data_IF_252300665072
#
_entry.id   IF_252300665072
#
_cell.length_a   1.000
_cell.length_b   1.000
_cell.length_c   1.000
_cell.angle_alpha   90.00
_cell.angle_beta   90.00
_cell.angle_gamma   90.00
#
_symmetry.space_group_name_H-M   'P 1'
#
loop_
_entity.id
_entity.type
_entity.pdbx_description
1 polymer ?
#
# COMPACT_ATOMS: atom_id res chain seq x y z
N UNK A 1 -16.50 12.14 19.00
CA UNK A 1 -17.31 12.44 20.94
C UNK A 1 -16.52 13.51 21.28
N UNK A 2 -15.15 13.47 21.24
CA UNK A 2 -14.49 14.95 21.49
C UNK A 2 -14.51 16.01 21.48
N UNK A 3 -15.38 16.37 19.51
CA UNK A 3 -15.43 17.41 18.65
C UNK A 3 -17.01 18.00 19.44
N UNK A 4 -17.73 16.83 20.05
CA UNK A 4 -19.23 17.24 20.84
C UNK A 4 -18.73 17.32 22.36
N UNK A 5 -17.82 18.00 23.06
CA UNK A 5 -17.26 18.28 24.28
C UNK A 5 -16.95 17.33 25.21
N UNK A 6 -17.47 15.18 25.13
CA UNK A 6 -16.68 14.71 26.09
C UNK A 6 -15.46 15.11 26.22
N UNK A 7 -15.23 14.76 27.91
CA UNK A 7 -13.44 14.33 27.95
C UNK A 7 -13.08 13.12 27.22
N UNK A 8 -11.70 12.86 27.35
CA UNK A 8 -11.01 11.57 26.44
C UNK A 8 -11.59 10.37 27.46
N UNK A 9 -11.62 10.77 29.33
CA UNK A 9 -11.87 9.51 29.96
C UNK A 9 -13.21 9.38 29.64
N UNK A 10 -14.55 9.69 29.52
CA UNK A 10 -15.73 9.49 28.69
C UNK A 10 -15.83 9.28 27.68
N UNK A 11 -15.02 9.59 27.16
CA UNK A 11 -14.85 8.86 25.40
C UNK A 11 -14.39 7.30 25.64
N UNK A 12 -13.40 7.19 26.70
CA UNK A 12 -13.01 5.90 26.80
C UNK A 12 -14.25 4.76 27.45
N UNK A 13 -15.04 5.23 28.18
CA UNK A 13 -16.02 4.59 28.69
C UNK A 13 -17.24 4.25 27.89
N UNK A 14 -17.58 5.12 27.34
CA UNK A 14 -18.48 5.05 25.89
C UNK A 14 -17.64 4.50 24.95
N UNK A 15 -16.70 3.92 24.51
CA UNK A 15 -16.34 3.37 23.84
C UNK A 15 -15.39 2.08 24.38
N UNK A 16 -16.20 1.43 25.57
CA UNK A 16 -15.66 0.59 26.51
C UNK A 16 -16.59 -1.09 25.77
N UNK A 17 -15.77 -1.98 25.24
CA UNK A 17 -16.75 -3.75 24.13
C UNK A 17 -15.68 -4.65 25.40
N UNK A 18 -16.35 -5.67 24.75
CA UNK A 18 -15.61 -6.92 25.76
C UNK A 18 -14.44 -7.13 24.92
N UNK A 19 -14.39 -6.79 23.50
CA UNK A 19 -13.19 -6.73 22.79
C UNK A 19 -11.37 -5.94 23.24
N UNK A 20 -12.12 -4.67 23.46
CA UNK A 20 -10.85 -3.45 23.88
C UNK A 20 -11.11 -3.23 25.61
N UNK A 21 -11.72 -4.09 26.13
CA UNK A 21 -11.76 -3.74 27.92
C UNK A 21 -10.52 -3.83 28.67
N UNK A 22 -9.57 -4.52 27.63
CA UNK A 22 -7.87 -5.01 28.40
C UNK A 22 -7.42 -3.58 27.87
N UNK A 23 -7.15 -3.14 26.51
CA UNK A 23 -6.69 -1.96 26.15
C UNK A 23 -7.48 -0.91 27.17
N UNK A 24 -8.49 -0.48 27.06
CA UNK A 24 -8.87 0.33 28.04
C UNK A 24 -8.77 0.66 29.52
N UNK A 25 -8.63 -0.22 30.24
CA UNK A 25 -8.61 -0.17 31.82
C UNK A 25 -7.01 0.09 31.55
N UNK A 26 -5.63 -0.82 30.30
CA UNK A 26 -4.46 -0.52 30.52
C UNK A 26 -4.10 0.80 30.37
N UNK A 27 -4.79 1.96 29.69
CA UNK A 27 -5.13 3.54 29.43
C UNK A 27 -5.60 3.93 30.31
N UNK A 28 -6.53 3.85 31.04
CA UNK A 28 -6.83 3.98 32.78
C UNK A 28 -5.90 4.17 33.87
N UNK A 29 -5.33 2.75 33.89
CA UNK A 29 -4.63 2.40 34.77
C UNK A 29 -3.30 3.36 34.89
N UNK A 30 -2.46 3.38 33.71
CA UNK A 30 -0.98 4.56 33.22
C UNK A 30 -1.88 5.92 33.06
N UNK A 31 -3.13 6.41 33.35
CA UNK A 31 -3.29 7.93 33.56
C UNK A 31 -3.65 7.96 34.88
N UNK A 32 -3.89 6.98 35.63
CA UNK A 32 -3.76 7.40 36.97
C UNK A 32 -2.62 7.24 37.84
N UNK A 33 -1.65 6.44 37.03
CA UNK A 33 -0.21 6.68 38.03
C UNK A 33 0.36 7.76 37.07
N UNK A 34 -0.48 9.02 36.40
CA UNK A 34 0.02 10.29 36.29
C UNK A 34 0.84 10.42 34.92
N UNK A 35 0.86 8.96 34.11
CA UNK A 35 1.46 8.90 32.57
C UNK A 35 1.06 9.88 31.67
N UNK A 36 1.87 11.31 31.14
CA UNK A 36 0.89 11.85 30.05
C UNK A 36 0.30 10.60 28.93
N UNK A 37 -0.83 11.34 28.78
CA UNK A 37 -1.30 10.21 27.32
C UNK A 37 -0.43 10.29 26.22
N UNK A 38 0.02 11.52 25.86
CA UNK A 38 0.59 11.76 24.35
C UNK A 38 1.83 10.58 24.55
N UNK A 39 2.57 10.31 25.86
CA UNK A 39 3.40 8.93 25.48
C UNK A 39 3.61 7.88 25.49
N UNK A 40 2.56 7.47 25.90
CA UNK A 40 1.93 6.05 25.88
C UNK A 40 0.68 5.78 24.57
N UNK A 41 0.01 6.62 24.72
CA UNK A 41 -1.35 6.02 23.77
C UNK A 41 -1.46 5.58 22.45
N UNK A 42 0.08 6.04 21.52
CA UNK A 42 0.03 5.46 20.60
C UNK A 42 0.43 4.07 20.74
N UNK A 43 0.89 3.63 21.81
CA UNK A 43 1.25 2.07 21.94
C UNK A 43 0.09 0.95 22.01
N UNK A 44 -0.82 1.86 22.30
CA UNK A 44 -1.94 1.37 22.93
C UNK A 44 -3.10 0.60 21.57
N UNK A 45 -2.91 1.15 20.68
CA UNK A 45 -3.37 1.01 19.34
C UNK A 45 -3.21 0.76 18.13
N UNK A 46 -3.16 0.00 17.51
CA UNK A 46 -3.03 -0.69 16.37
C UNK A 46 -1.66 -0.10 15.83
N UNK A 47 -0.57 -1.10 15.91
CA UNK A 47 0.82 -0.33 15.00
C UNK A 47 0.73 0.71 13.79
N UNK A 48 0.15 0.51 12.98
CA UNK A 48 -0.11 1.05 11.68
C UNK A 48 -0.72 2.47 11.84
N UNK A 49 -2.04 2.24 13.01
CA UNK A 49 -1.77 4.05 13.74
C UNK A 49 -1.42 4.44 14.38
N UNK A 50 -0.65 3.75 15.27
CA UNK A 50 0.39 4.39 16.20
C UNK A 50 1.59 5.18 16.16
N UNK A 51 2.15 4.76 14.62
CA UNK A 51 3.45 4.82 13.71
C UNK A 51 3.03 5.92 13.00
N UNK A 52 2.03 6.36 12.89
CA UNK A 52 1.41 7.80 12.36
C UNK A 52 0.98 8.52 13.54
N UNK A 53 0.46 8.26 14.21
CA UNK A 53 0.18 9.23 15.20
C UNK A 53 1.22 9.78 16.15
N UNK A 54 2.49 8.78 16.56
CA UNK A 54 3.33 9.03 17.11
C UNK A 54 4.21 10.23 16.42
N UNK A 55 4.11 10.38 15.09
CA UNK A 55 4.52 11.56 14.51
C UNK A 55 3.75 12.90 14.57
N UNK A 56 3.00 13.03 15.05
CA UNK A 56 1.85 14.15 15.42
C UNK A 56 1.90 14.78 16.67
N UNK A 57 1.35 13.83 17.38
CA UNK A 57 1.94 14.24 18.65
C UNK A 57 2.86 14.99 19.37
N UNK A 58 3.94 15.18 19.18
CA UNK A 58 4.73 16.40 19.42
C UNK A 58 4.58 17.67 18.64
N UNK A 59 3.66 17.88 18.11
CA UNK A 59 3.34 18.97 17.11
C UNK A 59 2.15 19.42 17.35
N UNK A 60 0.93 18.56 17.42
CA UNK A 60 -0.48 19.25 18.20
C UNK A 60 -1.28 18.53 18.93
N UNK A 61 -2.49 18.98 19.52
CA UNK A 61 -3.05 18.57 20.43
C UNK A 61 -3.30 17.17 19.91
N UNK A 62 -3.60 16.32 21.00
CA UNK A 62 -4.32 14.62 20.86
C UNK A 62 -5.64 14.56 19.76
N UNK A 63 -6.03 15.26 19.91
CA UNK A 63 -7.68 15.20 19.18
C UNK A 63 -7.18 15.34 17.46
N UNK A 64 -6.73 16.70 17.48
CA UNK A 64 -6.10 16.93 15.88
C UNK A 64 -4.98 15.70 15.79
N UNK A 65 -4.33 15.55 16.43
CA UNK A 65 -3.48 14.41 15.92
C UNK A 65 -4.12 12.94 15.69
N UNK A 66 -5.12 12.73 16.30
CA UNK A 66 -5.99 11.81 16.16
C UNK A 66 -6.93 11.50 14.90
N UNK A 67 -7.51 13.19 14.33
CA UNK A 67 -7.98 13.48 13.39
C UNK A 67 -7.16 13.01 12.35
N UNK A 68 -6.31 13.46 12.49
CA UNK A 68 -5.28 13.97 11.20
C UNK A 68 -4.71 12.08 10.97
N UNK A 69 -4.39 11.24 11.51
CA UNK A 69 -3.65 9.80 11.91
C UNK A 69 -5.45 9.31 10.88
N UNK A 70 -6.24 9.74 11.46
CA UNK A 70 -7.79 8.51 10.95
C UNK A 70 -7.76 9.05 9.67
N UNK A 71 -8.37 10.22 9.04
CA UNK A 71 -8.17 10.99 7.96
C UNK A 71 -7.50 11.11 7.13
N UNK A 72 -5.78 10.64 7.25
CA UNK A 72 -5.01 10.36 6.57
C UNK A 72 -5.04 8.38 6.04
N UNK A 73 -5.11 7.91 7.19
CA UNK A 73 -5.14 6.54 6.82
C UNK A 73 -6.39 6.03 6.11
N UNK A 74 -7.23 6.40 6.47
CA UNK A 74 -8.78 6.37 5.25
C UNK A 74 -8.90 6.76 4.41
N UNK A 75 -8.09 7.40 3.83
CA UNK A 75 -7.65 8.43 2.28
C UNK A 75 -6.69 7.28 2.00
N UNK A 76 -5.76 6.88 2.61
CA UNK A 76 -4.55 5.75 1.95
C UNK A 76 -5.37 4.38 1.84
N UNK A 77 -6.06 4.35 2.44
CA UNK A 77 -7.31 2.80 2.15
C UNK A 77 -8.07 2.92 0.98
N UNK A 78 -8.49 3.71 0.64
CA UNK A 78 -9.90 3.90 -0.12
C UNK A 78 -8.82 4.18 -1.44
N UNK A 79 -7.74 4.46 -1.10
CA UNK A 79 -6.89 4.29 -2.61
C UNK A 79 -6.58 2.96 -3.08
N UNK A 80 -5.88 2.24 -1.82
CA UNK A 80 -5.78 0.95 -1.98
C UNK A 80 -6.86 0.39 -2.65
N UNK A 81 -7.45 0.41 -1.90
CA UNK A 81 -8.71 -0.84 -2.47
C UNK A 81 -9.36 -0.26 -3.77
N UNK A 82 -9.34 1.16 -4.44
CA UNK A 82 -9.34 1.14 -5.48
C UNK A 82 -8.68 0.81 -6.66
N UNK A 83 -7.31 0.96 -6.21
CA UNK A 83 -5.90 -0.03 -7.10
C UNK A 83 -6.10 -1.15 -7.00
N UNK A 84 -6.66 -1.75 -5.78
CA UNK A 84 -7.10 -3.42 -5.69
C UNK A 84 -8.18 -3.84 -6.96
N UNK A 85 -9.14 -3.34 -6.83
CA UNK A 85 -10.44 -3.29 -7.32
C UNK A 85 -10.01 -3.13 -8.98
N UNK A 86 -9.53 -2.22 -8.89
CA UNK A 86 -9.08 -2.15 -11.31
C UNK A 86 -8.05 -3.05 -11.56
N UNK A 87 -7.31 -3.45 -10.66
CA UNK A 87 -6.19 -4.44 -11.19
C UNK A 87 -6.70 -5.66 -10.95
N UNK A 88 -7.29 -6.22 -10.27
CA UNK A 88 -8.19 -7.32 -9.81
C UNK A 88 -8.76 -8.05 -11.17
N UNK A 89 -9.39 -7.11 -12.26
CA UNK A 89 -10.26 -7.75 -13.53
C UNK A 89 -9.38 -8.38 -14.21
N UNK A 90 -7.94 -7.23 -14.91
CA UNK A 90 -7.10 -7.87 -15.66
C UNK A 90 -6.47 -9.08 -15.17
N UNK A 91 -6.04 -8.80 -13.36
CA UNK A 91 -5.22 -10.41 -13.09
C UNK A 91 -6.73 -11.51 -13.45
N UNK A 92 -7.45 -10.91 -13.35
CA UNK A 92 -8.69 -12.89 -13.66
C UNK A 92 -8.27 -13.06 -15.28
N UNK A 93 -8.64 -11.76 -16.14
CA UNK A 93 -8.59 -12.42 -17.37
C UNK A 93 -7.44 -13.05 -17.99
N UNK A 94 -6.14 -12.69 -17.33
CA UNK A 94 -5.18 -12.72 -17.57
C UNK A 94 -4.94 -14.47 -17.24
N UNK A 95 -5.44 -14.68 -15.54
CA UNK A 95 -5.75 -16.16 -15.43
C UNK A 95 -6.85 -17.07 -16.26
N UNK A 96 -7.64 -16.72 -16.15
CA UNK A 96 -8.31 -17.25 -17.62
C UNK A 96 -8.03 -17.84 -18.94
N UNK A 97 -7.53 -16.65 -19.21
CA UNK A 97 -6.33 -16.96 -20.71
C UNK A 97 -5.88 -17.59 -20.34
N UNK A 98 -5.24 -17.96 -19.66
CA UNK A 98 -3.81 -18.75 -19.36
C UNK A 98 -4.32 -20.25 -19.01
N UNK A 99 -5.08 -20.58 -18.25
CA UNK A 99 -5.65 -21.49 -17.78
C UNK A 99 -6.85 -22.34 -19.81
N UNK A 100 -7.59 -21.36 -20.17
CA UNK A 100 -7.84 -21.82 -21.61
C UNK A 100 -6.53 -22.17 -22.58
N UNK A 101 -5.44 -21.65 -22.72
CA UNK A 101 -4.25 -21.78 -23.65
C UNK A 101 -4.09 -23.35 -22.67
N UNK A 102 -3.82 -23.38 -21.85
CA UNK A 102 -3.47 -24.63 -21.47
C UNK A 102 -4.24 -25.96 -21.70
N UNK A 103 -5.49 -25.75 -21.34
CA UNK A 103 -6.70 -26.34 -21.59
C UNK A 103 -6.72 -27.01 -23.26
N UNK A 104 -6.53 -26.08 -23.97
CA UNK A 104 -6.31 -26.10 -25.89
C UNK A 104 -5.31 -27.07 -25.75
N UNK A 105 -4.48 -26.32 -25.07
CA UNK A 105 -2.82 -27.45 -25.44
C UNK A 105 -2.85 -28.77 -25.24
N UNK A 106 -3.20 -28.88 -23.94
CA UNK A 106 -3.35 -30.42 -23.78
C UNK A 106 -4.51 -31.59 -24.40
N UNK A 107 -5.63 -31.07 -24.22
CA UNK A 107 -6.52 -31.58 -24.67
C UNK A 107 -6.72 -31.19 -26.43
N UNK A 108 -6.95 -30.18 -26.97
CA UNK A 108 -7.94 -29.64 -28.00
C UNK A 108 -6.40 -30.58 -29.64
N UNK A 109 -5.31 -29.39 -29.33
CA UNK A 109 -3.97 -29.88 -29.83
C UNK A 109 -3.99 -31.05 -30.20
N UNK A 110 -3.73 -32.43 -29.15
CA UNK A 110 -3.41 -33.87 -29.62
C UNK A 110 -4.70 -34.34 -30.26
N UNK A 111 -5.71 -33.83 -30.29
CA UNK A 111 -6.82 -34.43 -30.79
C UNK A 111 -6.85 -34.21 -32.15
N UNK A 112 -6.94 -32.63 -32.52
CA UNK A 112 -6.69 -32.18 -33.91
C UNK A 112 -5.59 -32.53 -34.38
N UNK A 113 -4.33 -32.88 -34.10
CA UNK A 113 -3.40 -33.43 -34.41
C UNK A 113 -3.51 -34.77 -34.98
N UNK A 114 -3.88 -35.67 -34.49
CA UNK A 114 -4.22 -36.76 -34.96
C UNK A 114 -5.42 -36.80 -35.81
N UNK A 115 -6.44 -35.95 -35.49
CA UNK A 115 -7.36 -35.68 -37.04
C UNK A 115 -6.83 -35.31 -37.91
N UNK A 116 -5.52 -34.37 -38.11
CA UNK A 116 -5.22 -34.37 -39.27
C UNK A 116 -3.73 -35.20 -39.99
N UNK A 117 -3.01 -35.80 -39.02
CA UNK A 117 -2.33 -37.18 -39.37
C UNK A 117 -3.17 -38.08 -40.03
N UNK A 118 -4.54 -38.15 -39.82
CA UNK A 118 -5.33 -39.42 -40.71
C UNK A 118 -5.94 -38.64 -42.43
N UNK A 119 -5.52 -37.69 -42.79
CA UNK A 119 -6.09 -36.83 -44.23
C UNK A 119 -3.88 -36.98 -44.59
N UNK A 120 -2.99 -36.80 -44.62
CA UNK A 120 -1.82 -37.01 -45.42
C UNK A 120 -1.24 -36.09 -44.98
N UNK A 121 -1.31 -34.67 -44.19
CA UNK A 121 -1.34 -33.31 -44.53
C UNK A 121 0.12 -33.30 -43.33
N UNK A 122 0.38 -32.03 -44.22
CA UNK A 122 1.67 -31.51 -44.01
C UNK A 122 1.87 -30.86 -42.13
N UNK A 123 1.73 -31.82 -41.35
CA UNK A 123 2.50 -31.73 -39.95
C UNK A 123 3.15 -30.11 -39.29
N UNK A 124 4.31 -30.48 -40.23
CA UNK A 124 5.05 -28.94 -39.91
C UNK A 124 4.12 -27.52 -39.32
N UNK A 125 3.20 -27.08 -39.85
CA UNK A 125 2.57 -25.99 -39.60
C UNK A 125 1.88 -25.83 -38.08
N UNK A 126 1.15 -27.19 -37.54
CA UNK A 126 0.91 -27.36 -36.30
C UNK A 126 2.12 -27.62 -35.60
N UNK A 127 3.18 -28.54 -35.68
CA UNK A 127 4.43 -28.48 -34.72
C UNK A 127 4.61 -26.49 -34.50
N UNK A 128 4.82 -26.05 -35.51
CA UNK A 128 5.16 -24.68 -35.08
C UNK A 128 4.35 -23.46 -34.40
N UNK A 129 2.83 -24.27 -34.30
CA UNK A 129 1.44 -23.76 -33.86
C UNK A 129 1.94 -23.96 -32.07
N UNK A 130 1.81 -25.06 -31.96
CA UNK A 130 1.89 -25.48 -30.70
C UNK A 130 3.35 -25.27 -30.12
N UNK A 131 4.52 -25.10 -30.73
CA UNK A 131 5.97 -24.18 -30.42
C UNK A 131 5.56 -22.72 -29.82
N UNK A 132 4.55 -22.27 -30.64
CA UNK A 132 4.44 -20.73 -30.24
C UNK A 132 3.41 -20.66 -29.32
N UNK A 133 2.50 -21.92 -28.91
CA UNK A 133 1.64 -21.20 -27.76
C UNK A 133 2.28 -22.05 -26.22
N UNK A 134 3.32 -23.36 -26.57
CA UNK A 134 4.31 -23.15 -25.32
C UNK A 134 5.04 -22.13 -24.88
N UNK A 135 5.50 -21.44 -25.94
CA UNK A 135 6.60 -20.46 -25.72
C UNK A 135 5.86 -19.08 -25.13
N UNK A 136 4.57 -19.02 -25.56
CA UNK A 136 3.42 -18.19 -25.24
C UNK A 136 3.18 -18.13 -23.83
N UNK A 137 2.94 -19.29 -23.29
CA UNK A 137 2.57 -19.91 -21.89
C UNK A 137 3.52 -19.56 -21.19
N UNK A 138 4.96 -20.03 -21.74
CA UNK A 138 6.29 -19.85 -20.46
C UNK A 138 6.24 -18.33 -20.17
N UNK A 139 6.40 -17.71 -21.28
CA UNK A 139 6.44 -16.20 -21.26
C UNK A 139 5.48 -15.42 -20.54
N UNK A 140 4.48 -16.06 -20.16
CA UNK A 140 2.86 -15.69 -19.48
C UNK A 140 3.31 -16.51 -17.55
N UNK A 141 4.01 -17.16 -17.71
CA UNK A 141 4.48 -17.93 -16.34
C UNK A 141 5.93 -16.86 -15.81
N UNK A 142 6.58 -16.75 -16.69
CA UNK A 142 7.83 -16.43 -16.36
C UNK A 142 7.38 -14.55 -16.29
N UNK A 143 6.38 -13.96 -16.51
CA UNK A 143 6.05 -12.51 -16.07
C UNK A 143 5.15 -12.42 -15.05
N UNK A 144 4.15 -13.76 -14.52
CA UNK A 144 3.65 -13.96 -13.19
C UNK A 144 4.93 -13.92 -12.53
N UNK A 145 5.88 -14.68 -12.34
CA UNK A 145 7.10 -14.90 -11.22
C UNK A 145 8.00 -13.82 -10.96
N UNK A 146 8.02 -12.93 -12.50
CA UNK A 146 9.36 -11.60 -12.33
C UNK A 146 8.24 -10.69 -11.51
N UNK A 147 6.67 -10.60 -11.56
CA UNK A 147 5.90 -9.64 -10.76
C UNK A 147 5.68 -10.05 -9.23
N UNK A 148 5.87 -11.09 -9.14
CA UNK A 148 6.14 -11.57 -7.52
C UNK A 148 7.67 -11.19 -6.72
N UNK A 149 8.17 -11.72 -8.02
CA UNK A 149 9.33 -11.07 -7.42
C UNK A 149 10.08 -9.58 -7.22
N UNK A 150 9.50 -9.12 -7.98
CA UNK A 150 9.10 -7.19 -8.18
C UNK A 150 8.23 -7.16 -6.98
N UNK A 151 7.39 -7.69 -6.37
CA UNK A 151 6.39 -6.99 -5.69
C UNK A 151 7.22 -7.49 -4.32
N UNK A 152 8.40 -8.18 -3.93
CA UNK A 152 8.97 -8.88 -2.74
C UNK A 152 10.05 -8.11 -2.61
N UNK A 153 10.82 -7.82 -3.77
CA UNK A 153 11.89 -6.62 -3.67
C UNK A 153 11.64 -5.29 -3.36
N UNK A 154 10.34 -4.56 -3.72
CA UNK A 154 9.84 -3.19 -3.27
C UNK A 154 9.14 -3.68 -1.52
N UNK A 155 8.99 -4.64 -0.88
CA UNK A 155 8.99 -4.60 0.43
C UNK A 155 9.66 -4.19 1.50
N UNK A 156 11.25 -4.51 0.68
CA UNK A 156 12.41 -3.88 1.66
C UNK A 156 12.14 -2.45 1.20
N UNK A 157 12.66 -1.30 2.27
CA UNK A 157 12.45 0.11 2.70
C UNK A 157 13.61 1.05 1.23
N UNK A 158 14.73 0.25 1.41
CA UNK A 158 15.93 0.85 0.78
C UNK A 158 16.39 0.58 -0.70
N UNK A 159 15.40 -1.03 -1.05
CA UNK A 159 15.13 -1.33 -2.11
C UNK A 159 14.29 -0.30 -3.13
N UNK A 160 12.96 0.00 -2.29
CA UNK A 160 12.16 0.81 -2.77
C UNK A 160 12.90 2.51 -3.01
N UNK A 161 13.26 2.88 -2.16
CA UNK A 161 14.23 4.10 -2.26
C UNK A 161 14.91 4.31 -3.60
N UNK A 162 15.85 3.27 -3.42
CA UNK A 162 16.76 3.20 -4.90
C UNK A 162 16.08 3.33 -6.20
N UNK A 163 14.59 2.09 -6.15
CA UNK A 163 13.45 2.17 -7.20
C UNK A 163 13.20 3.08 -7.33
N UNK A 164 12.82 4.29 -6.61
CA UNK A 164 11.91 5.49 -6.97
C UNK A 164 13.42 6.27 -7.43
N UNK A 165 14.48 6.81 -7.06
CA UNK A 165 15.61 7.17 -7.73
C UNK A 165 15.80 6.89 -8.78
N UNK A 166 15.56 5.95 -9.56
CA UNK A 166 15.87 5.62 -10.76
C UNK A 166 14.70 5.32 -11.31
N UNK A 167 13.54 5.18 -11.57
CA UNK A 167 12.48 5.48 -12.00
C UNK A 167 12.28 7.26 -12.19
N UNK A 168 12.45 7.90 -11.30
CA UNK A 168 12.02 9.50 -10.98
C UNK A 168 13.54 9.93 -11.89
N UNK A 169 14.81 9.70 -11.96
CA UNK A 169 15.71 9.87 -12.72
C UNK A 169 15.17 9.80 -14.56
N UNK A 170 14.52 8.53 -14.97
CA UNK A 170 14.28 8.47 -16.35
C UNK A 170 12.59 8.45 -16.74
N UNK A 171 12.08 8.35 -15.60
CA UNK A 171 10.84 8.45 -16.18
C UNK A 171 10.09 9.49 -14.66
N UNK A 172 10.28 10.72 -14.81
CA UNK A 172 9.26 11.71 -13.41
C UNK A 172 7.93 11.55 -13.79
N UNK A 173 7.08 11.38 -15.45
CA UNK A 173 6.07 11.42 -15.18
C UNK A 173 5.49 9.79 -14.90
N UNK A 174 6.17 8.76 -14.17
CA UNK A 174 5.50 7.73 -14.55
C UNK A 174 4.72 7.72 -13.63
N UNK A 175 3.78 6.24 -13.46
CA UNK A 175 2.68 6.34 -12.70
C UNK A 175 3.55 5.99 -11.26
N UNK A 176 4.13 5.54 -10.72
CA UNK A 176 5.07 5.22 -9.38
C UNK A 176 5.12 6.72 -9.25
N UNK A 177 5.97 7.22 -9.64
CA UNK A 177 6.33 8.83 -9.11
C UNK A 177 5.47 9.64 -9.09
N UNK A 178 4.46 9.55 -9.86
CA UNK A 178 2.79 10.15 -9.61
C UNK A 178 2.58 9.93 -8.61
N UNK A 179 2.61 8.64 -7.89
CA UNK A 179 1.93 8.20 -7.05
C UNK A 179 2.47 8.31 -5.60
N UNK A 180 3.68 8.67 -5.50
CA UNK A 180 4.91 8.88 -3.67
C UNK A 180 4.52 10.11 -4.03
N UNK A 181 4.44 10.90 -4.84
CA UNK A 181 4.60 12.76 -5.24
C UNK A 181 3.33 13.31 -4.71
N UNK A 182 2.06 12.39 -4.87
CA UNK A 182 0.38 12.36 -4.38
C UNK A 182 0.61 12.11 -2.93
N UNK A 183 0.75 11.17 -2.45
CA UNK A 183 0.89 11.00 -1.47
C UNK A 183 1.98 12.06 -0.06
N UNK A 184 2.54 12.30 -0.54
CA UNK A 184 3.31 13.53 -0.04
C UNK A 184 2.56 14.96 -0.14
N UNK A 185 2.38 15.14 -1.01
CA UNK A 185 1.11 16.73 -1.05
C UNK A 185 0.18 16.49 -0.45
N UNK A 186 -0.60 15.02 0.01
CA UNK A 186 -1.92 14.54 0.63
C UNK A 186 -1.35 14.99 1.87
N UNK A 187 -0.58 14.51 2.43
CA UNK A 187 -0.34 14.81 3.60
C UNK A 187 -0.16 16.22 4.56
N UNK A 188 1.13 16.97 3.26
CA UNK A 188 1.40 18.42 3.04
C UNK A 188 -0.01 19.30 3.56
N UNK A 189 -1.01 19.01 2.72
CA UNK A 189 -2.23 19.71 2.28
C UNK A 189 -3.34 19.39 3.72
N UNK A 190 -3.12 18.00 4.11
CA UNK A 190 -3.82 17.91 5.25
C UNK A 190 -3.16 18.87 6.72
N UNK A 191 -2.13 18.58 6.69
CA UNK A 191 -1.43 19.25 7.70
C UNK A 191 -1.64 20.70 8.26
N UNK A 192 -1.26 21.40 6.42
CA UNK A 192 -1.41 22.62 6.24
C UNK A 192 -3.10 23.16 6.43
N UNK A 193 -4.10 22.53 6.15
CA UNK A 193 -5.56 22.53 6.41
C UNK A 193 -5.82 22.90 8.04
N UNK A 194 -4.81 21.81 8.60
CA UNK A 194 -5.08 21.81 10.37
C UNK A 194 -4.67 22.85 11.07
N UNK A 195 -3.65 23.76 10.49
CA UNK A 195 -2.92 24.98 10.67
C UNK A 195 -1.41 24.93 10.94
N UNK A 196 -0.86 23.33 10.84
CA UNK A 196 0.59 23.58 10.76
C UNK A 196 1.48 24.59 10.26
N UNK A 197 2.77 25.05 10.93
CA UNK A 197 2.95 25.51 9.37
C UNK A 197 4.64 24.65 9.09
N UNK A 198 4.45 25.13 7.82
CA UNK A 198 5.59 24.31 7.00
C UNK A 198 6.77 23.43 7.94
N UNK A 199 7.38 24.13 8.43
CA UNK A 199 8.77 23.66 9.29
C UNK A 199 8.03 22.39 9.77
N UNK A 200 6.92 22.79 10.78
CA UNK A 200 6.42 21.51 11.70
C UNK A 200 6.24 20.54 10.98
N UNK A 201 5.65 20.44 9.56
CA UNK A 201 5.02 19.62 8.76
C UNK A 201 5.86 18.74 8.41
N UNK A 202 7.27 19.56 7.60
CA UNK A 202 8.20 18.89 7.43
C UNK A 202 9.11 17.86 8.69
N UNK A 203 8.66 18.32 9.83
CA UNK A 203 9.65 17.43 10.50
C UNK A 203 8.86 16.48 10.79
N UNK A 204 7.18 16.76 11.25
CA UNK A 204 6.10 15.30 11.48
C UNK A 204 6.23 14.27 10.06
N UNK A 205 6.32 14.80 8.63
CA UNK A 205 6.85 13.72 7.69
C UNK A 205 7.90 12.98 7.77
N UNK A 206 8.69 13.65 8.34
CA UNK A 206 10.07 12.63 8.23
C UNK A 206 10.14 11.48 9.80
N UNK A 207 9.21 12.12 10.80
CA UNK A 207 9.16 11.01 11.91
C UNK A 207 8.40 10.15 11.81
N UNK A 208 7.90 10.10 10.39
CA UNK A 208 6.57 8.95 9.99
C UNK A 208 7.27 7.58 10.14
N UNK A 209 7.41 6.88 10.48
CA UNK A 209 8.25 5.30 10.20
C UNK A 209 7.74 4.88 9.15
N UNK A 210 8.99 3.90 8.35
CA UNK A 210 8.19 3.19 7.07
C UNK A 210 7.62 3.75 5.90
N UNK A 211 8.19 5.29 5.89
CA UNK A 211 7.85 6.07 4.68
C UNK A 211 8.91 6.62 4.20
N UNK A 212 10.33 5.85 3.30
CA UNK A 212 11.61 5.89 3.61
C UNK A 212 11.08 6.76 1.83
N UNK A 213 10.17 6.93 1.30
CA UNK A 213 9.98 8.11 0.14
C UNK A 213 9.96 9.63 0.75
N UNK A 214 8.62 9.37 1.50
CA UNK A 214 8.30 10.83 2.39
C UNK A 214 9.50 11.29 2.86
N UNK A 215 10.23 10.37 3.67
CA UNK A 215 11.37 11.15 4.54
C UNK A 215 12.37 11.42 3.34
N UNK A 216 12.43 11.31 2.14
CA UNK A 216 13.28 11.52 1.24
C UNK A 216 13.20 12.77 0.59
N UNK A 217 11.41 12.94 0.10
CA UNK A 217 10.76 14.12 -0.56
C UNK A 217 11.03 15.49 0.96
N UNK A 218 10.86 14.99 1.86
CA UNK A 218 11.11 16.20 3.38
C UNK A 218 12.60 16.41 3.31
N UNK A 219 13.48 15.67 3.65
CA UNK A 219 15.10 16.41 3.31
C UNK A 219 14.89 17.12 2.13
N UNK A 220 14.59 16.85 0.82
CA UNK A 220 14.83 17.84 -0.54
C UNK A 220 14.46 19.08 -0.16
N UNK A 221 12.78 19.28 0.28
CA UNK A 221 12.15 19.94 0.55
C UNK A 221 12.89 21.50 1.52
N UNK A 222 13.43 20.72 3.04
CA UNK A 222 13.96 21.39 3.86
C UNK A 222 15.43 21.81 3.07
N UNK A 223 16.11 21.39 2.61
CA UNK A 223 17.63 22.00 1.73
C UNK A 223 16.86 23.14 0.89
N UNK A 224 15.87 23.29 -0.02
CA UNK A 224 15.15 24.26 -0.55
C UNK A 224 14.67 25.78 0.15
N UNK A 225 14.27 25.34 1.34
CA UNK A 225 13.93 26.25 2.45
C UNK A 225 14.72 27.23 2.70
#
# INVERSE_FOLDING_TARGET
LMDSGFTFQQCLMLLETKENQEVIKHIQTKLLNGEKLNEFFYQCIPKKYGEILQGFIGYTTLEKSLHLTIHLLNSYEKRLNKIKQKLLYPFLLVLFTSFGLCFFDLICIPELKDLVSSFDTNLNQFNSVQCFIHLFILFLLFSIAALFILVIYIQKEEHLKKLYLFINAKFPQSLFVKFYSQEFMRYFIECTRNGLSTRNIIQIMKSIPKKPIIYMLSCEIEQAL
#
